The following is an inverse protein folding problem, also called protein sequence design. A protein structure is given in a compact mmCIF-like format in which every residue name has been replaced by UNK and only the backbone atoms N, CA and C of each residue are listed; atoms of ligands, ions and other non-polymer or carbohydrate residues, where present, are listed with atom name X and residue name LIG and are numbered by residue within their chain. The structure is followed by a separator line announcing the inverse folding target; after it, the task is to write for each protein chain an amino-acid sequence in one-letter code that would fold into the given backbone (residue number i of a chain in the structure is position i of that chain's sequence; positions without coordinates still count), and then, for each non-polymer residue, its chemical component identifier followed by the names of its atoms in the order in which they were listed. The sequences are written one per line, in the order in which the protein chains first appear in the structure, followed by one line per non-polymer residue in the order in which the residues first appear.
data_IF_941830790268
#
_entry.id   IF_941830790268
#
_cell.length_a   1.000
_cell.length_b   1.000
_cell.length_c   1.000
_cell.angle_alpha   90.00
_cell.angle_beta   90.00
_cell.angle_gamma   90.00
#
_symmetry.space_group_name_H-M   'P 1'
#
loop_
_entity.id
_entity.type
_entity.pdbx_description
1 polymer ?
#
# COMPACT_ATOMS: atom_id res chain seq x y z
N UNK A 1 -11.64 16.78 -6.07
CA UNK A 1 -11.59 15.70 -4.72
C UNK A 1 -10.43 15.17 -4.86
N UNK A 2 -9.40 15.83 -3.92
CA UNK A 2 -7.90 14.88 -3.57
C UNK A 2 -7.89 13.72 -3.31
N UNK A 3 -7.38 13.24 -3.74
CA UNK A 3 -6.90 11.73 -3.27
C UNK A 3 -6.08 11.94 -1.79
N UNK A 4 -6.47 11.14 -1.04
CA UNK A 4 -5.71 10.99 -0.04
C UNK A 4 -4.65 10.48 -0.18
N UNK A 5 -3.36 11.21 -0.30
CA UNK A 5 -2.05 10.95 -0.27
C UNK A 5 -1.70 11.03 0.59
N UNK A 6 -1.44 9.52 1.35
CA UNK A 6 -0.76 9.58 3.20
C UNK A 6 0.50 8.68 2.59
N UNK A 7 1.63 9.28 2.79
CA UNK A 7 2.89 9.28 2.96
C UNK A 7 3.46 7.97 4.72
N UNK A 8 3.28 6.91 4.63
CA UNK A 8 4.48 6.32 5.75
C UNK A 8 5.51 5.80 5.16
N UNK A 9 6.27 6.08 6.36
CA UNK A 9 7.96 5.91 5.96
C UNK A 9 8.20 4.69 7.82
N UNK A 10 7.75 3.61 7.06
CA UNK A 10 8.82 2.22 7.87
C UNK A 10 10.18 2.67 7.85
N UNK A 11 11.08 3.01 8.62
CA UNK A 11 12.68 2.39 8.74
C UNK A 11 13.33 2.48 7.39
N UNK A 12 12.62 1.25 6.41
CA UNK A 12 13.59 0.32 5.68
C UNK A 12 13.00 0.45 4.30
N UNK A 13 11.49 1.11 4.25
CA UNK A 13 11.01 1.08 3.54
C UNK A 13 9.82 2.39 3.26
N UNK A 14 9.47 2.95 2.00
CA UNK A 14 8.79 3.64 2.07
C UNK A 14 7.47 3.04 1.50
N UNK A 15 6.19 3.76 1.21
CA UNK A 15 5.18 3.68 0.78
C UNK A 15 4.10 4.71 0.27
N UNK A 16 3.56 4.56 -0.68
CA UNK A 16 2.10 5.25 -1.17
C UNK A 16 1.28 4.81 -1.42
N UNK A 17 0.09 5.39 -0.58
CA UNK A 17 -1.25 4.79 -1.09
C UNK A 17 -2.28 5.88 -2.09
N UNK A 18 -2.90 5.12 -2.77
CA UNK A 18 -3.99 6.31 -3.73
C UNK A 18 -4.93 5.58 -3.89
N UNK A 19 -6.27 6.57 -2.93
CA UNK A 19 -7.56 6.16 -3.43
C UNK A 19 -8.38 6.44 -4.15
N UNK A 20 -8.79 5.59 -5.03
CA UNK A 20 -9.69 6.24 -6.20
C UNK A 20 -11.78 5.52 -5.48
N UNK A 21 -12.49 6.39 -6.05
CA UNK A 21 -14.15 6.09 -5.90
C UNK A 21 -14.79 5.99 -6.94
N UNK A 22 -15.24 5.21 -7.22
CA UNK A 22 -16.00 4.63 -8.81
C UNK A 22 -17.54 4.48 -8.51
N UNK A 23 -18.20 5.26 -8.78
CA UNK A 23 -20.11 5.23 -8.39
C UNK A 23 -20.40 4.56 -6.53
N UNK A 24 -19.66 4.83 -5.68
CA UNK A 24 -20.15 4.89 -4.92
C UNK A 24 -19.01 3.92 -3.88
N UNK A 25 -18.64 3.25 -4.92
CA UNK A 25 -17.42 1.82 -4.78
C UNK A 25 -16.15 2.30 -4.16
N UNK A 26 -15.18 1.76 -3.50
CA UNK A 26 -13.76 2.08 -3.55
C UNK A 26 -12.89 1.04 -3.57
N UNK A 27 -11.64 1.61 -4.48
CA UNK A 27 -10.60 1.15 -4.61
C UNK A 27 -9.26 1.39 -4.19
N UNK A 28 -7.90 0.93 -3.99
CA UNK A 28 -6.76 1.29 -3.80
C UNK A 28 -5.81 1.00 -4.53
N UNK A 29 -4.60 1.57 -5.04
CA UNK A 29 -3.12 1.39 -5.44
C UNK A 29 -2.22 1.75 -4.31
N UNK A 30 -1.14 0.47 -3.82
CA UNK A 30 -0.19 0.90 -3.17
C UNK A 30 0.92 0.74 -4.08
N UNK A 31 1.80 1.94 -3.77
CA UNK A 31 3.28 1.70 -4.41
C UNK A 31 4.15 1.97 -3.27
N UNK A 32 5.00 0.76 -3.18
CA UNK A 32 6.21 0.32 -2.36
C UNK A 32 7.36 0.55 -2.80
N UNK A 33 8.12 1.57 -2.44
CA UNK A 33 9.61 2.02 -2.48
C UNK A 33 10.41 1.52 -1.52
N UNK A 34 11.22 0.41 -1.33
CA UNK A 34 12.14 -0.18 -0.58
C UNK A 34 13.47 0.99 -0.31
N UNK A 35 13.92 0.77 0.72
CA UNK A 35 15.35 2.01 0.99
C UNK A 35 16.48 1.39 0.62
N UNK A 36 15.98 0.07 -0.11
CA UNK A 36 17.40 -1.16 -0.32
C UNK A 36 17.27 -1.17 -1.99
N UNK A 37 18.06 -0.72 -2.72
CA UNK A 37 18.83 -0.62 -4.19
C UNK A 37 18.60 -2.44 -4.40
N UNK A 38 18.55 -2.99 -3.30
CA UNK A 38 18.52 -4.75 -3.73
C UNK A 38 16.92 -4.96 -4.26
N UNK A 39 16.03 -4.21 -3.89
CA UNK A 39 14.89 -4.88 -3.71
C UNK A 39 13.72 -3.70 -4.49
N UNK A 40 13.51 -4.68 -6.03
CA UNK A 40 12.72 -4.01 -6.63
C UNK A 40 11.18 -2.79 -5.93
N UNK A 41 11.16 -1.74 -6.51
CA UNK A 41 9.92 -1.36 -6.36
C UNK A 41 8.34 -2.35 -6.58
N UNK A 42 7.14 -2.02 -5.85
CA UNK A 42 6.48 -3.34 -6.31
C UNK A 42 5.38 -2.10 -6.22
N UNK A 43 3.97 -2.58 -7.14
CA UNK A 43 2.76 -1.86 -7.58
C UNK A 43 1.41 -2.87 -7.08
N UNK A 44 0.69 -2.74 -5.82
CA UNK A 44 -0.40 -3.16 -5.40
C UNK A 44 -1.59 -2.41 -6.09
N UNK A 45 -2.26 -3.03 -6.93
CA UNK A 45 -3.74 -3.07 -6.58
C UNK A 45 -5.14 -3.58 -6.12
N UNK A 46 -5.82 -2.90 -5.74
CA UNK A 46 -6.89 -3.31 -4.64
C UNK A 46 -7.39 -5.09 -5.62
N UNK A 47 -7.26 -5.54 -4.35
CA UNK A 47 -7.96 -7.17 -4.67
C UNK A 47 -9.43 -6.86 -4.91
N UNK A 48 -10.02 -5.91 -4.45
CA UNK A 48 -11.37 -6.12 -4.49
C UNK A 48 -11.79 -4.51 -4.84
N UNK A 49 -13.51 -4.54 -3.91
CA UNK A 49 -14.11 -2.93 -4.23
C UNK A 49 -14.50 -2.72 -2.75
N UNK A 50 -14.26 -1.59 -2.29
CA UNK A 50 -14.86 -1.37 -0.87
C UNK A 50 -15.87 -0.34 -0.90
N UNK A 51 -16.94 -0.50 0.30
CA UNK A 51 -17.83 0.28 0.43
C UNK A 51 -17.68 1.88 0.99
N UNK A 52 -16.91 1.62 1.63
CA UNK A 52 -16.27 3.11 2.25
C UNK A 52 -15.26 3.37 2.37
N UNK A 53 -14.42 4.58 2.07
CA UNK A 53 -13.17 4.92 2.18
C UNK A 53 -12.48 4.69 3.44
N UNK A 54 -13.19 4.41 4.37
CA UNK A 54 -12.18 3.69 5.54
C UNK A 54 -11.44 2.72 5.02
N UNK A 55 -12.81 1.46 5.12
CA UNK A 55 -11.98 0.48 4.37
C UNK A 55 -10.96 0.12 3.72
N UNK A 56 -11.17 0.93 2.29
CA UNK A 56 -10.12 1.13 1.19
C UNK A 56 -8.92 1.54 1.67
N UNK A 57 -8.82 2.22 2.55
CA UNK A 57 -8.02 2.54 3.20
C UNK A 57 -6.99 2.41 4.32
N UNK A 58 -8.17 1.34 4.94
CA UNK A 58 -7.87 0.09 6.09
C UNK A 58 -6.91 -0.97 5.10
N UNK A 59 -7.31 -1.03 3.68
CA UNK A 59 -6.72 -2.75 3.55
C UNK A 59 -5.99 -2.39 2.44
N UNK A 60 -5.49 -1.01 2.33
CA UNK A 60 -4.26 -0.79 1.69
C UNK A 60 -3.15 -0.80 2.74
N UNK A 61 -3.52 -0.09 3.72
CA UNK A 61 -2.47 -0.22 4.91
C UNK A 61 -2.12 -1.53 5.30
N UNK A 62 -2.79 -2.63 5.71
CA UNK A 62 -2.47 -4.12 5.80
C UNK A 62 -2.05 -4.83 4.79
N UNK A 63 -2.08 -4.14 3.63
CA UNK A 63 -1.68 -4.44 2.40
C UNK A 63 0.00 -4.10 2.57
N UNK A 64 0.18 -2.72 2.68
CA UNK A 64 1.47 -2.62 2.93
C UNK A 64 2.51 -3.26 3.92
N UNK A 65 1.50 -3.11 4.68
CA UNK A 65 2.33 -4.29 6.04
C UNK A 65 2.83 -5.38 5.50
N UNK A 66 1.68 -6.20 5.32
CA UNK A 66 2.14 -7.33 4.77
C UNK A 66 3.48 -7.37 3.85
N UNK A 67 3.30 -6.84 2.70
CA UNK A 67 4.88 -6.61 2.44
C UNK A 67 5.94 -6.27 2.85
N UNK A 68 5.54 -5.45 3.87
CA UNK A 68 7.36 -5.34 4.97
C UNK A 68 7.87 -6.81 5.73
N UNK A 69 6.51 -6.97 6.19
CA UNK A 69 6.80 -8.35 7.17
C UNK A 69 7.56 -9.48 5.89
N UNK A 70 6.49 -9.10 4.60
CA UNK A 70 7.54 -10.55 3.75
C UNK A 70 9.03 -10.18 3.04
N UNK A 71 9.50 -9.11 3.29
CA UNK A 71 10.69 -8.68 3.03
C UNK A 71 11.15 -8.98 4.07
N UNK A 72 10.81 -8.81 5.30
CA UNK A 72 11.82 -9.05 6.70
C UNK A 72 11.94 -10.29 6.56
N UNK A 73 11.04 -11.39 6.64
CA UNK A 73 11.39 -12.80 6.84
C UNK A 73 12.23 -13.14 5.29
N UNK A 74 11.84 -12.98 4.24
CA UNK A 74 12.89 -12.72 3.04
C UNK A 74 14.28 -13.45 3.31
N UNK A 75 14.61 -11.80 4.12
CA UNK A 75 16.09 -11.56 4.28
C UNK A 75 16.78 -12.36 5.67
N UNK A 76 16.02 -13.11 6.03
CA UNK A 76 16.61 -14.04 7.55
C UNK A 76 17.46 -14.85 6.42
N UNK A 77 19.06 -14.63 7.19
CA UNK A 77 20.11 -15.96 6.49
C UNK A 77 20.15 -17.25 6.85
#
# INVERSE_FOLDING_TARGET
MEGFKEEGSYRRVGYSVSLRSNVGQWTFRVDVHPSNDLVASETFISPAFYNTDFEAHRAALELAELYIDRQLLSHKP
#
